data_IF_253791797513
#
_entry.id   IF_253791797513
#
_cell.length_a   1.000
_cell.length_b   1.000
_cell.length_c   1.000
_cell.angle_alpha   90.00
_cell.angle_beta   90.00
_cell.angle_gamma   90.00
#
_symmetry.space_group_name_H-M   'P 1'
#
loop_
_entity.id
_entity.type
_entity.pdbx_description
1 polymer ?
#
# COMPACT_ATOMS: atom_id res chain seq x y z
N UNK A 1 -9.50 41.83 15.84
CA UNK A 1 -8.09 41.99 16.04
C UNK A 1 -7.23 41.47 15.09
N UNK A 2 -6.48 42.34 14.97
CA UNK A 2 -5.40 42.54 14.15
C UNK A 2 -4.66 41.22 13.87
N UNK A 3 -3.96 40.39 13.06
CA UNK A 3 -3.39 39.37 12.94
C UNK A 3 -1.33 39.93 13.59
N UNK A 4 -1.49 38.93 14.45
CA UNK A 4 -0.10 38.65 14.81
C UNK A 4 1.11 38.76 13.99
N UNK A 5 1.44 39.23 13.43
CA UNK A 5 2.30 39.04 12.75
C UNK A 5 3.74 38.27 13.44
N UNK A 6 3.97 37.21 13.21
CA UNK A 6 4.83 37.02 13.58
C UNK A 6 6.33 37.26 13.73
N UNK A 7 6.74 37.81 14.23
CA UNK A 7 7.99 38.92 14.00
C UNK A 7 9.27 37.77 13.17
N UNK A 8 9.43 38.59 12.44
CA UNK A 8 10.90 38.24 12.04
C UNK A 8 12.14 37.46 13.01
N UNK A 9 11.94 38.20 14.14
CA UNK A 9 12.45 37.54 15.49
C UNK A 9 12.27 36.32 16.01
N UNK A 10 11.09 36.11 15.85
CA UNK A 10 10.11 34.79 16.62
C UNK A 10 11.07 33.47 15.71
N UNK A 11 11.55 33.82 14.14
CA UNK A 11 11.74 32.64 13.29
C UNK A 11 13.43 32.57 13.38
N UNK A 12 14.17 33.57 13.91
CA UNK A 12 15.60 33.82 13.80
C UNK A 12 15.56 33.14 15.27
N UNK A 13 14.73 33.12 16.37
CA UNK A 13 15.66 32.16 17.79
C UNK A 13 14.70 30.67 17.73
N UNK A 14 14.33 29.92 17.11
CA UNK A 14 14.44 28.92 16.18
C UNK A 14 16.16 27.83 15.99
N UNK A 15 16.16 27.80 17.60
CA UNK A 15 17.70 27.37 17.71
C UNK A 15 17.74 25.92 16.33
N UNK A 16 18.43 26.17 15.81
CA UNK A 16 19.34 24.73 14.99
C UNK A 16 19.01 23.74 15.36
N UNK A 17 17.86 23.21 15.70
CA UNK A 17 18.31 21.32 16.46
C UNK A 17 19.21 20.74 16.05
N UNK A 18 20.54 20.78 15.90
CA UNK A 18 22.07 20.39 15.33
C UNK A 18 22.09 19.21 16.35
N UNK A 19 21.49 17.99 16.02
CA UNK A 19 22.02 16.68 16.79
C UNK A 19 21.00 16.54 17.73
N UNK A 20 20.06 17.12 17.70
CA UNK A 20 18.83 16.55 18.58
C UNK A 20 18.20 15.32 17.87
N UNK A 21 17.60 14.21 18.16
CA UNK A 21 16.68 13.20 17.33
C UNK A 21 15.43 14.04 17.88
N UNK A 22 14.48 14.18 16.32
CA UNK A 22 13.21 14.09 16.62
C UNK A 22 12.81 13.52 17.42
N UNK A 23 11.91 13.57 18.85
CA UNK A 23 11.04 12.73 19.17
C UNK A 23 9.78 13.16 18.44
N UNK A 24 9.18 12.02 17.29
CA UNK A 24 8.08 11.77 16.80
C UNK A 24 6.57 11.41 17.96
N UNK A 25 6.89 11.30 18.95
CA UNK A 25 5.51 11.52 19.96
C UNK A 25 5.95 12.67 20.57
N UNK A 26 6.66 13.38 20.88
CA UNK A 26 6.68 14.58 21.92
C UNK A 26 6.93 15.87 20.84
N UNK A 27 7.87 15.86 19.44
CA UNK A 27 8.45 16.94 19.12
C UNK A 27 6.75 17.67 18.03
N UNK A 28 6.32 18.76 17.84
CA UNK A 28 5.51 19.28 17.02
C UNK A 28 6.28 19.93 15.92
N UNK A 29 5.59 20.41 14.78
CA UNK A 29 5.96 21.20 13.87
C UNK A 29 5.08 22.26 13.58
N UNK A 30 5.36 23.45 13.53
CA UNK A 30 4.31 24.74 13.42
C UNK A 30 3.65 24.20 11.77
N UNK A 31 2.75 24.32 11.30
CA UNK A 31 1.70 24.39 10.07
C UNK A 31 0.36 24.97 9.89
N UNK A 32 0.39 25.83 9.11
CA UNK A 32 -0.56 26.79 8.63
C UNK A 32 -1.45 26.28 7.90
N UNK A 33 -2.77 26.05 8.63
CA UNK A 33 -4.06 25.88 8.17
C UNK A 33 -4.88 26.27 7.76
N UNK A 34 -4.84 26.82 6.29
CA UNK A 34 -5.42 27.72 5.75
C UNK A 34 -6.87 27.37 5.53
N UNK A 35 -7.90 26.75 5.71
CA UNK A 35 -8.90 26.11 6.29
C UNK A 35 -9.26 27.04 7.30
N UNK A 36 -8.64 27.08 8.66
CA UNK A 36 -8.75 27.81 9.38
C UNK A 36 -8.04 28.98 9.79
N UNK A 37 -7.38 29.56 8.79
CA UNK A 37 -6.35 30.65 9.38
C UNK A 37 -5.62 30.77 10.29
N UNK A 38 -4.75 30.00 11.10
CA UNK A 38 -4.55 29.43 12.08
C UNK A 38 -3.05 28.71 11.57
N UNK A 39 -1.98 29.15 12.43
CA UNK A 39 -0.91 27.92 12.82
C UNK A 39 -1.42 27.08 14.12
N UNK A 40 -1.08 25.41 13.28
CA UNK A 40 -1.73 24.38 13.90
C UNK A 40 -0.75 23.76 14.57
N UNK A 41 0.09 22.80 15.67
CA UNK A 41 0.57 22.06 15.54
C UNK A 41 0.33 20.50 15.08
N UNK A 42 1.52 20.17 14.96
CA UNK A 42 1.31 18.94 13.96
C UNK A 42 2.66 18.13 14.67
N UNK A 43 2.32 16.95 15.44
CA UNK A 43 2.87 16.03 15.75
C UNK A 43 4.06 15.58 14.95
N UNK A 44 5.20 15.44 15.11
CA UNK A 44 6.20 15.25 14.04
C UNK A 44 6.42 13.68 13.89
N UNK A 45 5.30 12.76 14.43
CA UNK A 45 5.00 11.54 13.95
C UNK A 45 3.64 11.55 13.63
N UNK A 46 3.15 12.44 13.51
CA UNK A 46 1.90 12.61 12.52
C UNK A 46 1.83 12.90 10.95
N UNK A 47 3.27 12.82 10.87
CA UNK A 47 3.57 13.31 9.16
C UNK A 47 4.52 12.03 8.85
N UNK A 48 4.41 11.30 7.99
CA UNK A 48 5.02 10.22 7.68
C UNK A 48 6.39 10.58 7.36
N UNK A 49 7.49 10.41 7.81
CA UNK A 49 9.06 10.19 7.07
C UNK A 49 8.83 8.48 7.31
N UNK A 50 8.25 7.32 5.69
CA UNK A 50 7.93 6.62 5.79
C UNK A 50 6.98 5.98 5.52
N UNK A 51 6.27 4.98 5.22
CA UNK A 51 5.11 4.26 4.74
C UNK A 51 5.18 3.20 5.74
N UNK A 52 4.05 3.79 7.03
CA UNK A 52 3.52 3.02 7.94
C UNK A 52 3.65 1.66 7.87
N UNK A 53 4.09 0.38 8.45
CA UNK A 53 3.14 -0.52 8.54
C UNK A 53 1.82 -0.70 8.42
N UNK A 54 0.89 -1.62 8.01
CA UNK A 54 -0.14 -1.86 8.23
C UNK A 54 -0.16 -3.34 8.53
N UNK A 55 -0.10 -4.38 9.83
CA UNK A 55 -0.42 -5.55 9.95
C UNK A 55 -1.75 -5.68 9.85
N UNK A 56 -2.21 -6.88 8.82
CA UNK A 56 -3.36 -7.90 8.53
C UNK A 56 -3.35 -9.08 8.96
N UNK A 57 -3.59 -9.52 10.41
CA UNK A 57 -4.16 -10.55 10.43
C UNK A 57 -5.37 -11.35 10.53
N UNK A 58 -6.30 -10.42 10.23
CA UNK A 58 -7.94 -10.20 9.54
C UNK A 58 -7.77 -11.19 8.31
N UNK A 59 -9.03 -12.09 8.49
CA UNK A 59 -9.39 -12.88 7.48
C UNK A 59 -10.18 -11.95 6.37
N UNK A 60 -10.30 -10.92 6.41
CA UNK A 60 -10.59 -9.95 5.33
C UNK A 60 -10.19 -8.40 5.68
N UNK A 61 -10.10 -7.79 4.65
CA UNK A 61 -9.38 -6.41 4.66
C UNK A 61 -9.91 -5.40 3.50
N UNK A 62 -11.14 -4.82 3.83
CA UNK A 62 -11.60 -3.35 3.16
C UNK A 62 -10.65 -2.14 2.75
N UNK A 63 -9.97 -2.17 1.81
CA UNK A 63 -8.79 -0.85 1.62
C UNK A 63 -9.77 0.40 1.54
N UNK A 64 -8.54 1.22 2.17
CA UNK A 64 -9.43 3.07 2.07
C UNK A 64 -8.34 3.48 1.85
N UNK A 65 -8.61 5.17 1.17
CA UNK A 65 -7.52 5.14 0.90
C UNK A 65 -7.09 6.32 2.22
N UNK A 66 -7.66 6.93 3.10
CA UNK A 66 -7.11 7.19 4.17
C UNK A 66 -6.46 6.30 5.21
N UNK A 67 -6.82 4.90 5.43
CA UNK A 67 -5.74 4.36 6.05
C UNK A 67 -4.52 3.38 5.50
N UNK A 68 -4.58 3.24 4.05
CA UNK A 68 -3.73 2.27 3.59
C UNK A 68 -3.09 2.57 2.32
N UNK A 69 -3.44 4.02 1.80
CA UNK A 69 -2.61 4.98 0.53
C UNK A 69 -1.14 5.08 0.93
N UNK A 70 -0.13 4.59 0.22
CA UNK A 70 1.17 5.26 0.62
C UNK A 70 1.63 4.23 1.92
N UNK A 71 1.24 3.36 2.59
CA UNK A 71 1.92 2.46 3.69
C UNK A 71 1.60 0.73 2.83
N UNK A 72 3.01 0.71 3.72
CA UNK A 72 2.96 -1.20 3.46
C UNK A 72 1.77 -2.05 4.48
N UNK A 73 1.15 -2.74 3.29
CA UNK A 73 -0.02 -3.18 4.36
C UNK A 73 0.67 -5.02 4.29
N UNK A 74 0.84 -5.55 5.52
CA UNK A 74 1.19 -7.54 5.65
C UNK A 74 0.27 -7.76 5.53
N UNK A 75 -0.23 -9.09 5.00
CA UNK A 75 -1.01 -9.62 4.97
C UNK A 75 -0.21 -11.44 5.77
N UNK A 76 -0.86 -11.23 6.85
CA UNK A 76 -0.40 -11.75 7.93
C UNK A 76 -1.39 -12.77 8.24
N UNK A 77 -1.68 -13.69 7.01
CA UNK A 77 -2.83 -14.83 7.42
C UNK A 77 -2.38 -15.67 6.90
N UNK A 78 -1.65 -17.07 7.34
CA UNK A 78 -1.72 -18.68 6.98
C UNK A 78 -2.87 -19.00 6.32
N UNK A 79 -4.16 -18.99 6.72
CA UNK A 79 -5.60 -19.40 6.00
C UNK A 79 -5.65 -18.00 4.98
N UNK A 80 -4.79 -17.53 4.39
CA UNK A 80 -5.30 -16.00 3.10
C UNK A 80 -6.18 -14.94 3.79
N UNK A 81 -6.33 -14.03 3.03
CA UNK A 81 -7.41 -12.85 3.76
C UNK A 81 -7.54 -12.06 2.24
N UNK A 82 -8.91 -11.67 2.17
CA UNK A 82 -9.90 -11.45 1.08
C UNK A 82 -9.66 -9.92 1.27
N UNK A 83 -9.13 -9.49 0.18
CA UNK A 83 -8.10 -8.13 0.13
C UNK A 83 -9.34 -7.34 -0.93
N UNK A 84 -10.21 -6.11 -0.42
CA UNK A 84 -11.31 -5.44 -1.49
C UNK A 84 -10.55 -4.34 -1.87
N UNK A 85 -10.37 -3.67 -2.48
CA UNK A 85 -9.78 -2.17 -2.95
C UNK A 85 -10.79 -1.41 -3.38
N UNK A 86 -10.69 -0.31 -2.93
CA UNK A 86 -11.46 1.29 -3.41
C UNK A 86 -11.52 1.54 -4.97
N UNK A 87 -12.35 2.01 -5.08
CA UNK A 87 -12.75 2.71 -6.47
C UNK A 87 -11.09 2.82 -7.19
N UNK A 88 -11.01 2.87 -8.54
CA UNK A 88 -9.59 3.22 -9.05
C UNK A 88 -10.51 4.73 -9.17
N UNK A 89 -9.84 6.27 -9.39
CA UNK A 89 -10.37 6.96 -9.30
C UNK A 89 -9.56 8.39 -9.87
N UNK A 90 -7.89 7.87 -10.33
CA UNK A 90 -6.86 8.62 -11.26
C UNK A 90 -6.14 9.42 -10.52
N UNK A 91 -6.18 9.22 -9.11
CA UNK A 91 -5.26 9.75 -8.29
C UNK A 91 -3.70 9.81 -7.84
N UNK A 92 -3.31 8.48 -9.03
CA UNK A 92 -1.67 8.01 -8.71
C UNK A 92 -1.47 8.06 -7.33
N UNK A 93 -2.45 7.43 -6.30
CA UNK A 93 -1.76 6.62 -4.66
C UNK A 93 -1.92 5.22 -5.12
N UNK A 94 -0.82 4.77 -4.35
CA UNK A 94 -0.09 3.59 -4.45
C UNK A 94 -0.29 2.95 -2.74
N UNK A 95 -0.36 1.57 -3.11
CA UNK A 95 -0.88 0.31 -2.14
C UNK A 95 0.19 -0.55 -2.20
N UNK A 96 0.63 -0.71 -1.52
CA UNK A 96 1.88 -1.99 -1.24
C UNK A 96 1.14 -3.16 -0.26
N UNK A 97 1.46 -4.55 -0.95
CA UNK A 97 0.98 -5.51 0.00
C UNK A 97 2.51 -6.18 -0.11
N UNK A 98 2.04 -6.55 1.45
CA UNK A 98 3.59 -8.27 1.39
C UNK A 98 2.71 -9.21 1.94
N UNK A 99 3.12 -10.41 0.84
CA UNK A 99 2.48 -11.58 2.02
C UNK A 99 3.62 -11.66 3.41
N UNK A 100 2.97 -11.53 4.21
CA UNK A 100 3.60 -11.67 5.68
C UNK A 100 3.69 -12.97 6.24
N UNK A 101 3.08 -13.76 5.75
CA UNK A 101 2.50 -15.54 6.50
C UNK A 101 2.51 -16.18 4.76
N UNK A 102 3.08 -17.29 4.55
CA UNK A 102 3.06 -17.69 3.61
C UNK A 102 1.73 -18.58 3.75
N UNK A 103 0.74 -18.42 2.35
CA UNK A 103 -0.67 -18.91 2.28
C UNK A 103 -0.48 -20.15 2.25
N UNK A 104 -1.31 -21.22 3.27
CA UNK A 104 -1.31 -22.64 3.43
C UNK A 104 -2.78 -23.15 2.83
N UNK A 105 -3.72 -22.74 3.32
CA UNK A 105 -5.27 -22.95 3.00
C UNK A 105 -6.17 -21.60 2.28
N UNK A 106 -7.06 -21.98 2.36
CA UNK A 106 -7.89 -20.55 1.50
C UNK A 106 -6.93 -20.14 0.71
N UNK A 107 -6.79 -19.07 -0.49
CA UNK A 107 -6.47 -18.71 -1.07
C UNK A 107 -6.39 -16.82 -0.33
N UNK A 108 -5.13 -16.69 -0.46
CA UNK A 108 -5.51 -14.34 -0.05
C UNK A 108 -5.87 -13.86 -1.73
N UNK A 109 -6.85 -12.93 -1.86
CA UNK A 109 -7.31 -12.53 -2.39
C UNK A 109 -6.97 -10.65 -2.86
N UNK A 110 -6.26 -10.39 -3.90
CA UNK A 110 -6.92 -8.82 -4.25
C UNK A 110 -7.86 -8.36 -5.27
N UNK A 111 -8.60 -7.80 -4.24
CA UNK A 111 -9.89 -7.88 -6.07
C UNK A 111 -10.57 -6.65 -5.98
N UNK A 112 -10.40 -5.77 -7.29
CA UNK A 112 -11.24 -4.79 -7.17
C UNK A 112 -12.52 -4.15 -6.88
N UNK A 113 -13.36 -3.26 -6.22
CA UNK A 113 -14.68 -3.31 -5.54
C UNK A 113 -15.89 -3.66 -6.58
N UNK A 114 -15.54 -3.68 -8.16
CA UNK A 114 -16.68 -4.39 -8.99
C UNK A 114 -15.89 -4.75 -10.45
N UNK A 115 -16.39 -5.03 -11.34
CA UNK A 115 -15.99 -5.56 -12.78
C UNK A 115 -15.92 -4.46 -13.32
N UNK A 116 -16.40 -3.46 -12.80
CA UNK A 116 -15.49 -1.75 -13.92
C UNK A 116 -14.36 -1.68 -13.88
N UNK A 117 -13.75 -1.69 -12.55
CA UNK A 117 -12.33 -1.88 -12.06
C UNK A 117 -11.16 -2.63 -12.29
N UNK A 118 -10.81 -2.34 -13.33
CA UNK A 118 -9.89 -3.66 -13.95
C UNK A 118 -8.12 -3.19 -13.82
N UNK A 119 -8.01 -4.40 -13.75
CA UNK A 119 -5.75 -4.35 -13.34
C UNK A 119 -4.99 -4.40 -14.72
N UNK A 120 -3.79 -3.60 -15.00
CA UNK A 120 -3.33 -3.60 -16.27
C UNK A 120 -1.86 -3.49 -15.81
N UNK A 121 -0.98 -4.77 -15.73
CA UNK A 121 0.27 -4.72 -15.49
C UNK A 121 0.50 -5.96 -15.80
N UNK A 122 1.41 -6.83 -15.13
CA UNK A 122 2.39 -7.95 -15.19
C UNK A 122 2.53 -8.73 -13.58
N UNK A 123 2.76 -9.99 -13.79
CA UNK A 123 3.23 -10.18 -12.47
C UNK A 123 4.56 -10.85 -12.81
N UNK A 124 5.43 -10.74 -12.10
CA UNK A 124 6.98 -11.89 -12.18
C UNK A 124 6.63 -12.69 -10.83
N UNK A 125 7.82 -14.00 -10.71
CA UNK A 125 7.73 -14.91 -10.10
C UNK A 125 8.60 -15.92 -10.40
N UNK A 126 9.53 -15.77 -9.29
CA UNK A 126 10.57 -17.30 -9.39
C UNK A 126 10.05 -18.63 -9.11
N UNK A 127 10.64 -19.45 -10.32
CA UNK A 127 10.18 -20.37 -9.96
C UNK A 127 11.17 -21.84 -9.73
N UNK A 128 10.50 -22.31 -8.60
CA UNK A 128 11.10 -23.73 -8.07
C UNK A 128 12.54 -23.27 -7.54
N UNK A 129 12.87 -22.41 -6.64
CA UNK A 129 14.12 -22.66 -5.97
C UNK A 129 14.92 -21.52 -6.66
N UNK A 130 14.23 -20.33 -7.58
CA UNK A 130 14.08 -19.11 -8.60
C UNK A 130 15.73 -19.39 -9.38
N UNK A 131 15.89 -20.83 -10.03
CA UNK A 131 16.78 -21.08 -11.15
C UNK A 131 16.04 -20.28 -12.46
N UNK A 132 14.62 -20.18 -12.61
CA UNK A 132 14.07 -19.54 -13.90
C UNK A 132 12.86 -18.39 -13.11
N UNK A 133 12.34 -17.65 -13.96
CA UNK A 133 10.97 -17.06 -13.84
C UNK A 133 9.61 -16.88 -14.73
N UNK A 134 8.60 -16.96 -14.40
CA UNK A 134 7.72 -16.85 -15.00
C UNK A 134 7.21 -15.51 -14.98
N UNK A 135 6.48 -14.97 -15.93
CA UNK A 135 6.05 -13.95 -16.04
C UNK A 135 4.64 -13.82 -16.93
N UNK A 136 3.39 -13.45 -16.72
CA UNK A 136 2.25 -13.34 -16.81
C UNK A 136 1.58 -11.71 -17.00
N UNK A 137 0.72 -11.50 -17.87
CA UNK A 137 0.13 -10.48 -18.43
C UNK A 137 -0.97 -10.42 -17.63
N UNK A 138 -1.67 -9.27 -17.85
CA UNK A 138 -3.44 -9.16 -17.41
C UNK A 138 -4.12 -9.39 -18.52
N UNK A 139 -5.45 -9.96 -18.32
CA UNK A 139 -5.95 -9.85 -19.71
C UNK A 139 -7.20 -8.45 -19.35
N UNK A 140 -7.90 -8.32 -20.03
CA UNK A 140 -8.20 -6.30 -20.47
C UNK A 140 -9.38 -6.48 -19.36
N UNK A 141 -9.66 -7.90 -18.67
CA UNK A 141 -11.07 -7.73 -17.48
C UNK A 141 -10.89 -8.69 -16.30
N UNK A 142 -9.47 -7.97 -16.34
CA UNK A 142 -8.33 -8.63 -14.95
C UNK A 142 -8.56 -8.10 -13.72
N UNK A 143 -9.46 -8.16 -12.64
CA UNK A 143 -9.58 -7.59 -11.80
C UNK A 143 -9.53 -8.23 -10.28
N UNK A 144 -8.80 -9.57 -10.58
CA UNK A 144 -8.55 -10.31 -9.29
C UNK A 144 -7.20 -10.70 -9.35
N UNK A 145 -6.78 -10.31 -8.18
CA UNK A 145 -5.23 -11.56 -8.18
C UNK A 145 -5.91 -12.33 -6.79
N UNK A 146 -4.72 -13.73 -7.12
CA UNK A 146 -5.33 -15.04 -6.36
C UNK A 146 -3.81 -15.82 -5.90
N UNK A 147 -3.51 -15.61 -4.64
CA UNK A 147 -1.95 -16.43 -4.18
C UNK A 147 -2.89 -17.65 -3.40
N UNK A 148 -2.03 -18.64 -4.12
CA UNK A 148 -2.72 -20.02 -3.58
C UNK A 148 -2.22 -20.98 -2.15
N UNK A 149 -0.47 -19.67 -2.53
CA UNK A 149 0.88 -20.08 -1.84
C UNK A 149 1.74 -20.98 -2.21
N UNK A 150 0.97 -21.55 -3.43
CA UNK A 150 1.87 -22.31 -4.42
C UNK A 150 2.45 -21.85 -5.64
N UNK A 151 1.35 -21.99 -6.47
CA UNK A 151 1.85 -22.81 -7.91
C UNK A 151 0.96 -20.16 -8.37
N UNK A 152 0.65 -20.31 -7.74
CA UNK A 152 0.02 -18.48 -8.01
C UNK A 152 0.74 -17.48 -6.95
N UNK A 153 1.57 -18.56 -6.65
CA UNK A 153 2.40 -17.33 -5.34
C UNK A 153 1.58 -17.05 -4.08
N UNK A 154 1.51 -16.03 -2.79
CA UNK A 154 1.05 -16.14 -1.54
C UNK A 154 2.34 -16.42 -0.60
N UNK A 155 3.57 -16.94 -1.07
CA UNK A 155 4.83 -17.06 -0.68
C UNK A 155 5.74 -15.36 0.02
N UNK A 156 6.12 -16.02 1.33
CA UNK A 156 6.06 -14.81 2.70
C UNK A 156 7.45 -14.57 1.50
N UNK A 157 7.12 -13.19 1.52
CA UNK A 157 7.82 -11.55 0.98
C UNK A 157 7.36 -11.78 -0.31
N UNK A 158 6.40 -12.00 -1.20
CA UNK A 158 5.70 -11.80 -2.00
C UNK A 158 4.90 -10.14 -2.27
N UNK A 159 5.18 -9.45 -3.02
CA UNK A 159 4.74 -7.93 -2.70
C UNK A 159 4.10 -7.74 -4.15
N UNK A 160 2.74 -7.29 -3.95
CA UNK A 160 1.82 -6.62 -4.52
C UNK A 160 2.00 -4.58 -4.79
N UNK A 161 2.14 -4.33 -5.73
CA UNK A 161 2.23 -2.77 -5.92
C UNK A 161 1.13 -2.50 -6.74
N UNK A 162 -0.17 -1.52 -6.40
CA UNK A 162 -1.15 -1.28 -7.31
C UNK A 162 -1.05 0.25 -7.13
N UNK A 163 -1.23 1.29 -8.57
CA UNK A 163 -1.15 2.56 -8.62
C UNK A 163 -2.72 2.60 -9.48
N UNK A 164 -3.67 3.55 -8.44
CA UNK A 164 -4.57 4.06 -9.01
C UNK A 164 -4.16 5.52 -10.42
N UNK A 165 -4.36 4.53 -11.80
CA UNK A 165 -3.55 5.75 -12.73
C UNK A 165 -4.88 6.28 -13.51
N UNK A 166 -6.03 5.64 -13.25
CA UNK A 166 -7.11 6.67 -14.18
C UNK A 166 -8.51 5.86 -13.17
N UNK A 167 -9.63 6.55 -13.88
CA UNK A 167 -10.66 5.99 -13.50
C UNK A 167 -11.15 4.23 -14.19
N UNK A 168 -11.36 3.59 -12.81
CA UNK A 168 -11.47 2.34 -13.50
C UNK A 168 -10.61 1.09 -13.58
N UNK A 169 -9.23 2.03 -13.58
CA UNK A 169 -8.23 1.47 -14.28
C UNK A 169 -6.71 1.39 -12.45
N UNK A 170 -6.36 0.41 -11.86
CA UNK A 170 -5.44 -0.29 -12.03
C UNK A 170 -4.42 -0.21 -12.10
N UNK A 171 -3.19 0.26 -12.40
CA UNK A 171 -1.97 -0.40 -12.42
C UNK A 171 -1.57 -1.60 -11.39
N UNK A 172 -0.88 -2.76 -12.12
CA UNK A 172 -0.12 -3.74 -10.90
C UNK A 172 0.61 -4.39 -11.62
N UNK A 173 1.33 -4.02 -10.26
CA UNK A 173 2.54 -5.04 -10.77
C UNK A 173 2.98 -5.81 -9.16
N UNK A 174 3.40 -7.39 -9.48
CA UNK A 174 3.42 -8.52 -8.66
C UNK A 174 4.97 -8.77 -9.02
N UNK A 175 5.49 -9.07 -7.75
CA UNK A 175 6.97 -9.74 -8.24
C UNK A 175 7.11 -11.20 -6.63
N UNK A 176 7.16 -11.96 -6.86
CA UNK A 176 6.97 -13.24 -6.15
C UNK A 176 8.14 -14.18 -6.32
N UNK A 177 7.62 -15.50 -5.40
CA UNK A 177 7.74 -16.91 -5.79
C UNK A 177 6.47 -17.74 -6.32
N UNK A 178 6.88 -18.93 -6.93
CA UNK A 178 5.79 -19.86 -7.12
C UNK A 178 7.09 -20.96 -7.19
N UNK A 179 6.02 -22.10 -7.10
CA UNK A 179 6.57 -23.77 -7.08
C UNK A 179 5.37 -24.92 -7.11
N UNK A 180 6.03 -25.45 -8.07
CA UNK A 180 5.08 -26.41 -8.91
C UNK A 180 4.63 -26.03 -10.45
N UNK A 181 3.90 -26.72 -10.36
CA UNK A 181 3.12 -26.20 -11.95
C UNK A 181 2.75 -24.05 -11.65
N UNK A 182 3.36 -23.59 -12.26
CA UNK A 182 3.44 -22.48 -11.77
C UNK A 182 2.11 -21.69 -12.51
N UNK A 183 0.79 -21.30 -12.30
CA UNK A 183 0.10 -20.69 -12.99
C UNK A 183 -0.29 -18.96 -12.95
N UNK A 184 -1.15 -18.64 -14.18
CA UNK A 184 -1.24 -17.19 -13.24
C UNK A 184 -1.65 -16.75 -12.14
N UNK A 185 -1.55 -15.64 -11.16
CA UNK A 185 -2.54 -15.26 -10.05
C UNK A 185 -3.91 -14.29 -10.77
N UNK A 186 -3.98 -14.15 -12.31
CA UNK A 186 -4.69 -13.17 -12.18
C UNK A 186 -5.97 -13.59 -13.10
N UNK A 187 -7.22 -12.98 -12.45
CA UNK A 187 -8.52 -13.44 -13.20
C UNK A 187 -9.68 -12.48 -12.96
N UNK A 188 -10.71 -12.29 -13.81
CA UNK A 188 -11.99 -11.81 -13.92
C UNK A 188 -13.13 -12.62 -12.94
N UNK A 189 -13.14 -12.24 -11.26
CA UNK A 189 -14.05 -13.16 -10.72
C UNK A 189 -14.84 -12.36 -9.92
N UNK A 190 -14.53 -10.78 -9.80
CA UNK A 190 -15.65 -10.04 -8.83
C UNK A 190 -16.83 -9.67 -10.18
#
# INVERSE_FOLDING_TARGET
MPARELSTHAMEELDTLSGASVDSAADYYPVYDASAGKVVRVLAGGGAFGDPLVDCTASTLTVTRALHARKIVTLNRAAGVAVTMPDATGTGEKYTFIIGTTVTSNSTTIKAPDASNVMAGLAVMSADGGSTSNAWETAADTDTITFNGSTTGGIKGDIVELIDIAADTWHVKVIGASTGAEATPFSATV
#
